data_IF_011959007283
#
_entry.id   IF_011959007283
#
_cell.length_a   1.000
_cell.length_b   1.000
_cell.length_c   1.000
_cell.angle_alpha   90.00
_cell.angle_beta   90.00
_cell.angle_gamma   90.00
#
_symmetry.space_group_name_H-M   'P 1'
#
loop_
_entity.id
_entity.type
_entity.pdbx_description
1 polymer ?
#
# COMPACT_ATOMS: atom_id res chain seq x y z
N UNK A 1 -32.89 11.47 -14.88
CA UNK A 1 -32.50 10.85 -13.74
C UNK A 1 -31.94 9.81 -13.49
N UNK A 2 -30.87 10.04 -12.69
CA UNK A 2 -30.05 8.82 -12.59
C UNK A 2 -30.75 7.86 -11.43
N UNK A 3 -31.09 6.63 -12.26
CA UNK A 3 -31.33 5.85 -10.89
C UNK A 3 -30.66 5.17 -10.19
N UNK A 4 -30.73 5.31 -8.24
CA UNK A 4 -30.19 4.74 -7.83
C UNK A 4 -30.19 3.83 -7.28
N UNK A 5 -30.16 2.39 -7.06
CA UNK A 5 -30.17 1.13 -6.04
C UNK A 5 -29.45 1.44 -4.84
N UNK A 6 -30.21 1.95 -3.28
CA UNK A 6 -29.23 2.37 -2.56
C UNK A 6 -28.56 1.19 -1.30
N UNK A 7 -29.68 0.23 -1.99
CA UNK A 7 -28.79 -1.02 -1.33
C UNK A 7 -27.52 -1.98 -1.75
N UNK A 8 -27.49 -1.59 -3.56
CA UNK A 8 -26.61 -1.97 -4.72
C UNK A 8 -25.04 -1.03 -3.96
N UNK A 9 -25.67 0.13 -3.69
CA UNK A 9 -24.42 1.07 -3.70
C UNK A 9 -24.02 0.87 -2.10
N UNK A 10 -24.95 0.89 -1.26
CA UNK A 10 -24.02 0.15 0.77
C UNK A 10 -23.67 -1.12 0.51
N UNK A 11 -23.55 -1.88 -0.55
CA UNK A 11 -23.03 -3.13 -0.55
C UNK A 11 -21.76 -2.97 -1.14
N UNK A 12 -21.96 -2.04 -2.16
CA UNK A 12 -20.24 -2.08 -2.84
C UNK A 12 -19.39 -0.83 -2.09
N UNK A 13 -20.27 -0.21 -0.91
CA UNK A 13 -19.23 0.57 0.07
C UNK A 13 -18.72 0.09 0.93
N UNK A 14 -19.24 -1.37 1.42
CA UNK A 14 -18.73 -1.95 2.49
C UNK A 14 -17.71 -1.33 3.30
N UNK A 15 -16.36 -1.64 2.45
CA UNK A 15 -15.39 -1.20 2.63
C UNK A 15 -15.05 0.47 3.50
N UNK A 16 -16.00 1.23 2.50
CA UNK A 16 -15.81 2.83 3.64
C UNK A 16 -16.55 2.33 4.87
N UNK A 17 -17.87 1.38 4.85
CA UNK A 17 -18.43 1.54 6.55
C UNK A 17 -17.53 0.67 6.84
N UNK A 18 -16.67 -0.36 6.78
CA UNK A 18 -15.72 -0.74 8.03
C UNK A 18 -14.62 0.00 8.10
N UNK A 19 -13.95 0.64 7.25
CA UNK A 19 -13.08 2.06 7.91
C UNK A 19 -13.81 3.07 8.79
N UNK A 20 -14.58 3.31 8.80
CA UNK A 20 -15.78 4.43 9.35
C UNK A 20 -15.78 3.42 10.88
N UNK A 21 -16.38 2.35 10.48
CA UNK A 21 -16.73 1.50 11.95
C UNK A 21 -15.69 1.31 12.79
N UNK A 22 -14.34 0.96 12.38
CA UNK A 22 -12.93 0.98 12.79
C UNK A 22 -12.47 2.17 13.67
N UNK A 23 -12.94 3.49 12.94
CA UNK A 23 -12.24 5.02 13.22
C UNK A 23 -13.41 5.15 14.08
N UNK A 24 -14.73 4.69 14.44
CA UNK A 24 -15.50 4.90 15.18
C UNK A 24 -16.25 4.28 15.85
N UNK A 25 -15.88 3.21 17.25
CA UNK A 25 -16.20 2.22 17.68
C UNK A 25 -17.09 3.00 18.55
N UNK A 26 -18.88 2.15 18.20
CA UNK A 26 -19.83 2.61 19.27
C UNK A 26 -20.40 3.83 18.58
N UNK A 27 -20.35 3.84 17.07
CA UNK A 27 -20.28 5.75 17.12
C UNK A 27 -19.68 7.01 17.21
N UNK A 28 -18.85 6.74 18.10
CA UNK A 28 -17.96 7.47 18.61
C UNK A 28 -17.17 7.78 18.68
N UNK A 29 -17.00 9.40 18.15
CA UNK A 29 -14.98 9.56 17.09
C UNK A 29 -14.26 9.91 18.61
N UNK A 30 -13.23 9.25 18.05
CA UNK A 30 -12.18 9.09 19.14
C UNK A 30 -11.01 10.37 19.14
N UNK A 31 -10.90 10.88 20.59
CA UNK A 31 -9.96 12.00 20.46
C UNK A 31 -8.75 11.59 19.79
N UNK A 32 -7.63 12.65 19.34
CA UNK A 32 -6.73 12.70 18.55
C UNK A 32 -5.73 11.91 19.90
N UNK A 33 -5.26 11.74 20.78
CA UNK A 33 -4.45 10.93 21.47
C UNK A 33 -5.31 9.43 21.61
N UNK A 34 -6.80 9.36 21.47
CA UNK A 34 -7.18 7.35 21.46
C UNK A 34 -6.71 7.33 19.82
N UNK A 35 -7.34 8.23 19.08
CA UNK A 35 -6.63 7.80 17.55
C UNK A 35 -4.93 7.33 17.48
N UNK A 36 -4.52 8.02 18.42
CA UNK A 36 -2.41 7.73 18.02
C UNK A 36 -2.88 6.62 18.96
N UNK A 37 -3.39 5.92 20.26
CA UNK A 37 -2.99 4.77 21.06
C UNK A 37 -3.52 3.69 20.23
N UNK A 38 -5.03 3.93 18.84
CA UNK A 38 -4.66 2.87 18.19
C UNK A 38 -4.15 2.65 17.50
N UNK A 39 -3.13 3.83 17.01
CA UNK A 39 -2.36 3.32 15.61
C UNK A 39 -1.37 2.56 16.49
N UNK A 40 -0.53 2.59 17.68
CA UNK A 40 0.12 2.06 18.36
C UNK A 40 -0.02 0.59 18.35
N UNK A 41 -1.70 0.42 19.13
CA UNK A 41 -2.07 -0.82 19.14
C UNK A 41 -2.07 -2.34 17.67
N UNK A 42 -2.79 -1.26 16.99
CA UNK A 42 -3.07 -2.30 15.87
C UNK A 42 -2.38 -1.58 14.14
N UNK A 43 -1.81 -0.44 14.28
CA UNK A 43 -0.79 -0.25 13.09
C UNK A 43 0.31 -1.10 13.12
N UNK A 44 1.07 -1.27 11.83
CA UNK A 44 2.58 -2.03 11.42
C UNK A 44 3.56 -1.47 11.49
N UNK A 45 4.25 -2.34 12.19
CA UNK A 45 5.75 -1.77 12.23
C UNK A 45 6.36 -3.22 12.24
N UNK A 46 7.45 -3.63 12.24
CA UNK A 46 8.16 -4.66 12.05
C UNK A 46 8.20 -5.17 13.72
N UNK A 47 8.68 -4.36 14.07
CA UNK A 47 8.51 -4.74 15.72
C UNK A 47 7.19 -5.10 16.01
N UNK A 48 5.68 -4.63 15.94
CA UNK A 48 4.56 -4.84 16.29
C UNK A 48 4.31 -6.34 15.59
N UNK A 49 4.50 -6.01 14.54
CA UNK A 49 4.26 -7.58 13.65
C UNK A 49 4.95 -8.46 14.37
N UNK A 50 5.96 -8.47 14.78
CA UNK A 50 6.55 -9.89 15.26
C UNK A 50 5.93 -10.39 16.62
N UNK A 51 5.42 -9.52 17.51
CA UNK A 51 4.46 -9.82 18.26
C UNK A 51 3.14 -10.03 18.19
N UNK A 52 2.47 -9.61 17.24
CA UNK A 52 0.63 -9.76 17.01
C UNK A 52 0.98 -9.50 15.20
N UNK A 53 0.77 -10.33 14.67
CA UNK A 53 0.77 -10.97 13.05
C UNK A 53 -0.78 -10.40 12.69
N UNK A 54 -1.39 -10.17 13.16
CA UNK A 54 -2.64 -9.16 12.61
C UNK A 54 -2.39 -8.32 12.25
N UNK A 55 -1.64 -7.15 13.26
CA UNK A 55 -1.70 -5.80 12.72
C UNK A 55 -1.01 -6.18 10.96
N UNK A 56 -1.09 -7.11 10.39
CA UNK A 56 -0.60 -7.03 8.77
C UNK A 56 -2.41 -6.36 8.30
N UNK A 57 -2.94 -7.00 9.02
CA UNK A 57 -4.43 -6.68 8.24
C UNK A 57 -5.08 -5.30 9.36
N UNK A 58 -4.90 -5.32 10.59
CA UNK A 58 -5.84 -4.14 11.75
C UNK A 58 -4.90 -2.41 11.08
N UNK A 59 -3.89 -2.67 10.87
CA UNK A 59 -2.99 -1.06 10.36
C UNK A 59 -3.82 -0.79 8.94
N UNK A 60 -4.52 -1.29 8.41
CA UNK A 60 -5.09 -0.66 7.34
C UNK A 60 -6.66 0.05 7.44
N UNK A 61 -7.14 -0.57 8.52
CA UNK A 61 -8.27 0.17 8.68
C UNK A 61 -8.08 1.33 10.11
N UNK A 62 -7.36 1.17 10.86
CA UNK A 62 -6.74 2.70 11.77
C UNK A 62 -6.00 3.75 11.03
N UNK A 63 -6.22 4.54 11.61
CA UNK A 63 -6.08 6.06 11.06
C UNK A 63 -5.31 7.09 11.90
N UNK A 64 -4.55 8.03 11.81
CA UNK A 64 -4.42 8.40 12.86
C UNK A 64 -4.69 10.02 13.67
N UNK A 65 -5.96 10.44 12.61
CA UNK A 65 -6.57 11.09 12.04
C UNK A 65 -7.86 11.84 11.34
N UNK A 66 -8.83 12.41 12.19
CA UNK A 66 -10.00 12.93 10.81
C UNK A 66 -9.54 12.98 9.46
N UNK A 67 -8.66 13.94 9.43
CA UNK A 67 -7.78 14.05 8.21
C UNK A 67 -7.44 12.76 7.53
N UNK A 68 -6.76 12.15 7.59
CA UNK A 68 -6.47 11.21 7.23
C UNK A 68 -7.38 9.98 6.86
N UNK A 69 -8.23 9.94 7.65
CA UNK A 69 -9.47 9.29 7.57
C UNK A 69 -10.46 9.85 6.18
N UNK A 70 -10.79 11.09 6.62
CA UNK A 70 -11.64 12.03 5.42
C UNK A 70 -10.65 11.52 4.22
N UNK A 71 -9.44 11.79 3.70
CA UNK A 71 -8.42 11.74 2.49
C UNK A 71 -8.74 10.45 2.00
N UNK A 72 -8.62 9.15 3.05
CA UNK A 72 -9.01 7.81 2.54
C UNK A 72 -10.08 7.16 2.30
N UNK A 73 -11.07 7.73 2.94
CA UNK A 73 -12.67 7.41 2.83
C UNK A 73 -12.92 8.57 1.80
N UNK A 74 -12.66 9.52 0.90
CA UNK A 74 -13.08 10.22 -0.10
C UNK A 74 -12.28 9.29 -0.99
N UNK A 75 -10.76 8.81 -1.09
CA UNK A 75 -10.62 7.95 -2.23
C UNK A 75 -10.75 6.65 -2.37
N UNK A 76 -11.11 5.93 -1.04
CA UNK A 76 -11.90 4.74 -1.62
C UNK A 76 -12.84 4.53 -2.17
N UNK A 77 -14.16 5.65 -1.72
CA UNK A 77 -15.42 5.84 -2.71
C UNK A 77 -15.26 5.97 -3.95
N UNK A 78 -14.25 7.25 -4.47
CA UNK A 78 -14.07 7.10 -5.91
C UNK A 78 -13.25 5.98 -6.21
N UNK A 79 -12.54 5.22 -5.94
CA UNK A 79 -11.98 4.02 -6.45
C UNK A 79 -12.71 3.20 -6.75
N UNK A 80 -13.78 2.69 -5.40
CA UNK A 80 -15.03 1.93 -5.43
C UNK A 80 -15.75 2.55 -6.63
N UNK A 81 -16.72 3.53 -7.02
CA UNK A 81 -17.09 3.64 -8.10
C UNK A 81 -16.56 2.93 -9.36
N UNK A 82 -15.14 3.41 -9.62
CA UNK A 82 -14.92 3.06 -10.61
C UNK A 82 -14.11 1.42 -10.40
N UNK A 83 -14.48 1.00 -9.69
CA UNK A 83 -14.60 -0.81 -9.76
C UNK A 83 -15.63 -1.52 -10.09
N UNK A 84 -15.37 -2.43 -11.12
CA UNK A 84 -16.51 -2.90 -11.99
C UNK A 84 -16.90 -2.60 -13.18
N UNK A 85 -17.72 -3.37 -13.74
CA UNK A 85 -18.32 -2.94 -14.98
C UNK A 85 -18.37 -2.15 -16.07
N UNK A 86 -19.03 -1.40 -17.00
CA UNK A 86 -18.49 -1.49 -18.27
C UNK A 86 -18.39 0.11 -18.38
N UNK A 87 -18.84 0.69 -17.73
CA UNK A 87 -18.78 2.58 -17.34
C UNK A 87 -19.30 2.47 -15.73
N UNK A 88 -18.35 3.60 -15.50
CA UNK A 88 -18.87 4.40 -13.93
C UNK A 88 -20.41 4.46 -13.53
N UNK A 89 -20.97 5.45 -14.79
CA UNK A 89 -22.47 5.45 -14.89
C UNK A 89 -23.02 3.91 -14.45
N UNK A 90 -22.78 2.84 -15.33
CA UNK A 90 -23.69 1.58 -15.16
C UNK A 90 -23.06 0.77 -13.45
N UNK A 91 -22.21 1.04 -13.02
CA UNK A 91 -21.61 0.92 -11.72
C UNK A 91 -22.95 1.46 -10.71
N UNK A 92 -22.89 2.79 -11.06
CA UNK A 92 -23.54 3.52 -9.88
C UNK A 92 -25.22 3.07 -10.22
N UNK A 93 -25.63 2.82 -11.36
CA UNK A 93 -27.07 2.33 -11.89
C UNK A 93 -27.39 0.98 -11.53
N UNK A 94 -26.66 0.49 -10.81
CA UNK A 94 -26.44 -1.47 -10.66
C UNK A 94 -27.83 -1.87 -9.89
N UNK A 95 -28.55 -2.20 -10.44
CA UNK A 95 -29.76 -3.01 -9.56
C UNK A 95 -29.35 -4.63 -9.02
N UNK A 96 -28.62 -4.92 -9.53
CA UNK A 96 -28.28 -6.44 -9.22
C UNK A 96 -27.35 -6.87 -7.97
N UNK A 97 -28.12 -6.33 -7.18
CA UNK A 97 -27.39 -7.12 -5.28
C UNK A 97 -26.36 -7.89 -5.62
N UNK A 98 -26.55 -9.53 -6.52
CA UNK A 98 -25.76 -10.24 -6.53
C UNK A 98 -24.17 -9.70 -7.55
N UNK A 99 -24.46 -8.92 -8.12
CA UNK A 99 -23.76 -8.26 -9.32
C UNK A 99 -22.48 -7.47 -8.26
N UNK A 100 -23.44 -6.75 -7.05
CA UNK A 100 -23.05 -5.57 -5.81
C UNK A 100 -21.88 -6.51 -5.09
N UNK A 101 -22.66 -7.62 -4.88
CA UNK A 101 -21.44 -8.21 -3.78
C UNK A 101 -20.79 -8.77 -4.39
N UNK A 102 -20.60 -9.59 -5.43
CA UNK A 102 -19.60 -10.13 -6.37
C UNK A 102 -18.34 -8.69 -6.37
N UNK A 103 -18.92 -7.46 -7.11
CA UNK A 103 -17.90 -6.59 -6.66
C UNK A 103 -17.61 -5.88 -5.60
N UNK A 104 -18.32 -5.93 -4.64
CA UNK A 104 -17.90 -5.63 -3.44
C UNK A 104 -16.50 -6.71 -2.64
N UNK A 105 -16.58 -8.13 -2.82
CA UNK A 105 -15.45 -9.16 -2.77
C UNK A 105 -14.61 -9.14 -3.42
N UNK A 106 -14.34 -8.69 -5.17
CA UNK A 106 -13.87 -8.39 -5.67
C UNK A 106 -12.70 -7.56 -5.14
N UNK A 107 -13.39 -6.41 -4.77
CA UNK A 107 -12.76 -4.97 -4.75
C UNK A 107 -11.98 -5.19 -3.12
N UNK A 108 -12.61 -5.81 -1.96
CA UNK A 108 -12.08 -6.04 -0.82
C UNK A 108 -10.85 -6.90 -1.03
N UNK A 109 -11.25 -8.34 -1.54
CA UNK A 109 -9.68 -8.91 -1.91
C UNK A 109 -8.72 -8.20 -2.34
N UNK A 110 -8.48 -7.33 -3.65
CA UNK A 110 -7.29 -6.83 -4.17
C UNK A 110 -7.03 -5.94 -2.93
N UNK A 111 -8.25 -4.76 -2.58
CA UNK A 111 -7.66 -4.20 -1.30
C UNK A 111 -7.05 -4.51 0.10
N UNK A 112 -7.46 -5.81 0.60
CA UNK A 112 -6.54 -6.33 1.37
C UNK A 112 -5.01 -6.81 0.71
N UNK A 113 -5.50 -7.63 -0.48
CA UNK A 113 -4.45 -8.39 -0.84
C UNK A 113 -2.86 -7.50 -1.60
N UNK A 114 -3.41 -6.66 -1.95
CA UNK A 114 -2.61 -5.39 -2.88
C UNK A 114 -2.00 -4.11 -1.52
N UNK A 115 -2.77 -3.85 -0.52
CA UNK A 115 -1.98 -3.19 0.17
C UNK A 115 -1.33 -3.91 1.11
N UNK A 116 -1.80 -5.34 1.53
CA UNK A 116 -0.57 -5.49 2.09
C UNK A 116 0.74 -6.19 1.11
N UNK A 117 0.82 -6.78 0.21
CA UNK A 117 1.72 -7.17 -0.38
C UNK A 117 2.17 -5.97 -1.28
N UNK A 118 1.80 -5.05 -1.74
CA UNK A 118 2.34 -4.27 -2.60
C UNK A 118 2.39 -2.83 -1.38
N UNK A 119 1.84 -2.57 -0.50
CA UNK A 119 2.03 -1.43 0.23
C UNK A 119 2.83 -1.56 1.75
N UNK A 120 2.97 -2.80 2.13
CA UNK A 120 3.98 -3.34 3.30
C UNK A 120 5.23 -3.25 2.37
N UNK A 121 4.96 -4.75 1.97
CA UNK A 121 6.49 -5.05 0.92
C UNK A 121 6.90 -3.75 0.21
N UNK A 122 6.47 -2.96 -0.78
CA UNK A 122 6.81 -1.83 -1.24
C UNK A 122 7.61 -0.69 0.07
N UNK A 123 7.02 -0.24 1.09
CA UNK A 123 8.13 0.54 2.08
C UNK A 123 8.78 -0.06 2.92
N UNK A 124 8.98 -1.68 3.20
CA UNK A 124 10.06 -2.20 3.59
C UNK A 124 11.10 -2.70 2.82
N UNK A 125 11.01 -2.55 1.09
CA UNK A 125 11.74 -2.49 0.07
C UNK A 125 12.84 -0.90 0.46
N UNK A 126 11.57 -0.03 0.25
CA UNK A 126 12.42 0.81 0.29
C UNK A 126 12.94 1.52 1.71
N UNK A 127 12.72 0.92 2.74
CA UNK A 127 13.07 1.88 3.88
C UNK A 127 14.81 0.69 4.05
N UNK A 128 14.69 -0.97 3.53
CA UNK A 128 15.89 -1.29 3.56
C UNK A 128 17.20 -0.88 2.38
N UNK A 129 16.49 -0.43 0.76
CA UNK A 129 17.27 -0.19 -0.09
C UNK A 129 17.71 2.07 0.54
N UNK A 130 17.13 2.40 1.54
CA UNK A 130 17.56 3.85 2.37
C UNK A 130 18.81 3.32 3.76
N UNK A 131 18.51 2.06 4.14
CA UNK A 131 19.36 2.09 5.17
C UNK A 131 20.48 1.15 4.35
N UNK A 132 20.43 0.37 3.26
CA UNK A 132 21.73 0.09 2.56
C UNK A 132 22.44 1.28 2.01
N UNK A 133 21.66 2.48 1.56
CA UNK A 133 22.27 3.39 0.83
C UNK A 133 23.47 4.00 1.97
N UNK A 134 22.87 4.37 3.16
CA UNK A 134 23.18 5.12 4.24
C UNK A 134 24.86 3.97 5.22
N UNK A 135 24.68 3.22 4.69
CA UNK A 135 25.80 2.41 5.18
C UNK A 135 26.62 1.64 4.37
N UNK A 136 26.52 2.43 2.81
CA UNK A 136 27.40 2.36 2.11
C UNK A 136 27.70 0.73 1.59
N UNK A 137 26.77 -0.19 2.41
CA UNK A 137 26.99 -1.57 1.80
C UNK A 137 26.86 -2.07 0.28
N UNK A 138 26.54 -1.19 -0.78
CA UNK A 138 26.43 -2.10 -2.02
C UNK A 138 27.59 -1.31 -2.13
N UNK A 139 28.54 -0.06 -1.47
CA UNK A 139 29.76 0.15 -2.40
C UNK A 139 30.87 -1.19 -1.76
N UNK A 140 30.41 -1.72 -0.35
CA UNK A 140 31.87 -2.66 0.15
C UNK A 140 31.58 -4.28 -0.35
N UNK A 141 30.40 -4.53 -1.79
CA UNK A 141 30.41 -5.44 -2.21
C UNK A 141 31.54 -5.03 -3.88
N UNK A 142 31.73 -4.18 -4.35
CA UNK A 142 32.47 -3.90 -5.43
C UNK A 142 33.74 -3.52 -4.95
N UNK A 143 34.12 -2.95 -3.54
CA UNK A 143 35.28 -3.01 -3.63
C UNK A 143 36.36 -3.91 -2.78
N UNK A 144 37.28 -4.70 -4.07
CA UNK A 144 37.85 -5.64 -4.08
C UNK A 144 39.35 -5.32 -2.50
N UNK A 145 39.39 -6.28 -1.85
CA UNK A 145 40.18 -6.49 -0.66
C UNK A 145 41.74 -5.71 -1.37
N UNK A 146 41.93 -4.17 -0.73
CA UNK A 146 43.05 -3.84 -0.65
C UNK A 146 43.94 -3.92 0.49
N UNK A 147 44.90 -4.82 -0.09
CA UNK A 147 46.05 -5.30 0.79
C UNK A 147 46.75 -4.13 1.08
N UNK A 148 46.23 -3.70 3.19
CA UNK A 148 47.09 -2.99 3.81
C UNK A 148 48.40 -3.58 4.60
N UNK A 149 49.56 -3.17 4.64
CA UNK A 149 50.30 -3.86 5.58
C UNK A 149 50.35 -2.75 6.98
N UNK A 150 49.03 -2.96 7.92
CA UNK A 150 48.97 -2.13 9.14
C UNK A 150 49.62 -2.50 10.08
N UNK A 151 49.90 -1.76 10.96
CA UNK A 151 50.66 -1.84 11.85
C UNK A 151 49.17 -2.83 12.73
N UNK A 152 49.67 -3.40 14.01
CA UNK A 152 48.51 -3.90 14.95
C UNK A 152 47.80 -2.54 15.58
N UNK A 153 47.92 -1.53 15.53
CA UNK A 153 47.18 -0.51 16.12
C UNK A 153 45.70 -0.29 14.85
N UNK A 154 46.26 -0.16 13.64
CA UNK A 154 45.31 0.31 12.25
C UNK A 154 44.28 -1.26 12.76
N UNK A 155 45.12 -2.56 12.71
CA UNK A 155 43.62 -3.19 12.60
C UNK A 155 42.39 -3.38 13.99
N UNK A 156 43.32 -2.83 15.35
CA UNK A 156 42.72 -2.61 16.20
C UNK A 156 41.52 -1.16 16.22
N UNK A 157 41.94 0.04 15.47
CA UNK A 157 41.33 1.07 14.87
C UNK A 157 40.39 0.24 14.02
N UNK A 158 40.55 -0.05 12.55
CA UNK A 158 39.52 -0.88 11.88
C UNK A 158 38.46 -2.06 12.55
N UNK A 159 38.89 -2.12 13.21
CA UNK A 159 38.11 -3.53 14.67
C UNK A 159 37.13 -2.53 15.11
N UNK A 160 37.48 -1.32 16.29
CA UNK A 160 36.44 -0.31 16.28
C UNK A 160 35.76 0.78 15.40
N UNK A 161 36.17 1.02 14.73
CA UNK A 161 35.61 1.14 13.29
C UNK A 161 34.50 0.85 12.61
N UNK A 162 34.62 -0.66 12.65
CA UNK A 162 34.04 -1.92 12.27
C UNK A 162 32.47 -1.99 12.95
N UNK A 163 33.21 -1.94 14.26
CA UNK A 163 32.03 -2.42 15.44
C UNK A 163 31.51 -0.66 15.34
N UNK A 164 31.69 -0.03 15.64
CA UNK A 164 30.78 1.71 15.51
C UNK A 164 29.72 1.65 14.12
N UNK A 165 30.50 0.91 13.18
CA UNK A 165 29.30 1.29 11.91
C UNK A 165 28.37 0.07 12.00
N UNK A 166 28.81 -1.11 12.61
CA UNK A 166 27.60 -2.22 13.30
C UNK A 166 26.75 -1.63 14.14
N UNK A 167 27.17 -0.97 15.12
CA UNK A 167 26.46 -0.52 15.99
C UNK A 167 25.42 0.50 15.62
N UNK A 168 26.07 1.42 14.65
CA UNK A 168 24.98 2.50 13.64
C UNK A 168 24.17 1.85 13.06
N UNK A 169 24.39 0.99 12.50
CA UNK A 169 23.49 0.27 11.23
C UNK A 169 22.34 -0.74 12.46
N UNK A 170 22.64 -1.30 13.15
CA UNK A 170 21.52 -1.97 14.37
C UNK A 170 20.79 -0.84 14.65
N UNK A 171 20.88 0.64 15.46
CA UNK A 171 20.35 1.10 16.03
C UNK A 171 19.31 1.86 15.02
N UNK A 172 19.59 2.20 13.67
CA UNK A 172 19.54 2.76 12.32
C UNK A 172 18.21 1.53 11.72
N UNK A 173 18.44 0.22 11.97
CA UNK A 173 17.51 -0.36 11.61
C UNK A 173 16.81 -0.91 12.66
N UNK A 174 16.33 -0.71 13.94
CA UNK A 174 15.74 -0.64 15.05
C UNK A 174 14.79 0.64 14.93
N UNK A 175 15.33 1.96 14.70
CA UNK A 175 14.62 2.91 14.32
C UNK A 175 13.21 2.44 12.86
N UNK A 176 14.25 2.01 11.71
CA UNK A 176 13.26 1.95 10.74
C UNK A 176 12.34 0.75 10.44
N UNK A 177 12.55 -0.46 11.98
CA UNK A 177 11.34 -1.42 12.25
C UNK A 177 10.90 -0.86 13.21
N UNK A 178 11.24 0.13 13.64
CA UNK A 178 9.80 0.42 14.72
C UNK A 178 8.60 2.05 14.11
N UNK A 179 9.14 2.11 12.59
CA UNK A 179 7.94 3.08 12.44
C UNK A 179 6.82 2.07 11.78
N UNK A 180 5.97 3.18 12.36
CA UNK A 180 4.57 3.17 12.43
C UNK A 180 4.02 3.43 10.90
N UNK A 181 3.26 1.93 10.22
CA UNK A 181 2.30 2.66 9.19
C UNK A 181 1.03 2.09 9.69
N UNK A 182 0.16 2.63 8.98
CA UNK A 182 -1.28 2.71 8.71
C UNK A 182 -1.98 3.66 8.24
N UNK A 183 -3.55 3.20 7.97
CA UNK A 183 -4.30 3.74 6.87
C UNK A 183 -4.85 2.53 5.83
N UNK A 184 -5.69 3.12 5.21
CA UNK A 184 -6.15 2.34 4.27
C UNK A 184 -5.62 2.53 2.66
N UNK A 185 -4.76 3.68 2.46
CA UNK A 185 -4.08 4.70 1.44
C UNK A 185 -3.65 3.66 0.60
N UNK A 186 -2.61 2.73 0.94
CA UNK A 186 -1.84 1.59 -0.06
C UNK A 186 -2.80 0.57 -0.53
N UNK A 187 -3.98 0.26 0.17
CA UNK A 187 -5.17 -0.57 -0.18
C UNK A 187 -6.07 0.05 -1.23
N UNK A 188 -6.12 1.43 -1.44
CA UNK A 188 -7.04 2.33 -2.33
C UNK A 188 -5.57 2.16 -3.84
N UNK A 189 -4.25 2.36 -3.67
CA UNK A 189 -3.53 2.55 -4.52
C UNK A 189 -3.57 1.49 -5.70
N UNK A 190 -3.40 0.44 -4.55
CA UNK A 190 -4.04 -0.94 -5.17
C UNK A 190 -5.43 -1.57 -6.06
N UNK A 191 -6.22 -0.74 -5.81
CA UNK A 191 -7.62 -1.00 -6.26
C UNK A 191 -7.53 0.22 -7.54
N UNK A 192 -6.90 1.19 -7.20
CA UNK A 192 -6.85 2.57 -8.58
C UNK A 192 -5.82 1.82 -9.43
N UNK A 193 -4.81 0.60 -9.21
CA UNK A 193 -3.96 -0.19 -10.43
C UNK A 193 -4.58 -1.52 -10.77
N UNK A 194 -5.52 -1.75 -10.06
CA UNK A 194 -6.02 -3.37 -10.94
C UNK A 194 -7.04 -2.46 -11.92
N UNK A 195 -8.47 -1.46 -11.36
CA UNK A 195 -8.91 -0.59 -12.12
C UNK A 195 -8.09 -0.30 -13.91
N UNK A 196 -7.10 0.42 -13.28
CA UNK A 196 -5.78 0.60 -14.76
C UNK A 196 -5.91 -1.02 -15.69
N UNK A 197 -5.59 -2.12 -14.90
CA UNK A 197 -5.04 -2.47 -15.77
C UNK A 197 -5.84 -4.06 -16.25
N UNK A 198 -7.29 -3.99 -15.60
CA UNK A 198 -7.97 -4.91 -15.63
C UNK A 198 -9.24 -3.91 -16.65
N UNK A 199 -9.50 -3.30 -16.06
CA UNK A 199 -10.96 -2.16 -16.23
C UNK A 199 -10.69 -1.08 -17.17
N UNK A 200 -9.33 -0.74 -17.84
CA UNK A 200 -8.80 0.17 -18.31
C UNK A 200 -9.43 1.97 -17.74
N UNK A 201 -9.26 1.85 -16.89
CA UNK A 201 -9.92 2.79 -15.80
C UNK A 201 -8.72 3.92 -15.15
N UNK A 202 -8.57 5.09 -15.41
CA UNK A 202 -7.29 5.64 -14.96
C UNK A 202 -7.69 7.34 -14.28
N UNK A 203 -8.86 7.65 -14.25
CA UNK A 203 -9.36 8.55 -13.55
C UNK A 203 -9.19 8.82 -11.88
N UNK A 204 -9.26 7.59 -11.04
CA UNK A 204 -8.87 7.93 -10.02
C UNK A 204 -7.22 7.39 -9.97
N UNK A 205 -6.65 6.90 -10.82
CA UNK A 205 -5.28 6.14 -10.46
C UNK A 205 -4.02 7.31 -11.06
N UNK A 206 -4.49 8.10 -12.00
CA UNK A 206 -3.70 9.39 -12.43
C UNK A 206 -4.01 10.62 -11.15
N UNK A 207 -4.68 10.78 -10.75
CA UNK A 207 -5.10 11.90 -9.57
C UNK A 207 -4.36 11.19 -7.89
N UNK A 208 -4.38 9.92 -7.85
CA UNK A 208 -3.28 9.28 -6.50
C UNK A 208 -2.51 9.43 -6.48
N UNK A 209 -2.03 8.53 -8.23
CA UNK A 209 -0.46 7.67 -8.04
C UNK A 209 0.72 9.02 -8.68
N UNK A 210 0.01 9.65 -9.77
CA UNK A 210 1.10 10.61 -9.96
C UNK A 210 1.74 11.53 -9.31
N UNK A 211 1.05 12.13 -8.03
CA UNK A 211 2.40 12.87 -7.50
C UNK A 211 3.02 11.80 -6.27
N UNK A 212 2.23 10.73 -6.10
CA UNK A 212 3.40 9.84 -5.25
C UNK A 212 4.70 9.72 -5.95
N UNK A 213 4.42 9.06 -7.80
CA UNK A 213 5.81 8.24 -8.33
C UNK A 213 6.62 9.65 -8.43
N UNK A 214 6.35 11.02 -8.38
CA UNK A 214 7.65 12.11 -8.46
C UNK A 214 7.60 12.32 -7.39
N UNK A 215 6.97 12.71 -5.96
CA UNK A 215 7.43 12.29 -4.63
C UNK A 215 8.96 11.56 -4.87
N UNK A 216 8.53 10.03 -4.81
CA UNK A 216 9.20 9.26 -4.37
C UNK A 216 10.56 8.89 -5.71
N UNK A 217 10.14 9.76 -6.65
CA UNK A 217 11.79 10.21 -7.59
C UNK A 217 12.28 11.11 -6.81
N UNK A 218 11.42 12.24 -6.70
CA UNK A 218 12.42 13.12 -6.08
C UNK A 218 12.95 13.26 -4.80
N UNK A 219 12.29 12.14 -3.90
CA UNK A 219 13.20 11.52 -2.45
C UNK A 219 14.19 10.50 -2.90
N UNK A 220 14.09 9.76 -4.03
CA UNK A 220 15.59 9.07 -4.25
C UNK A 220 16.30 10.18 -4.81
N UNK A 221 16.40 10.86 -5.81
CA UNK A 221 16.84 11.73 -6.26
C UNK A 221 18.24 13.03 -5.07
N UNK A 222 16.92 13.36 -4.31
CA UNK A 222 17.08 14.58 -3.46
C UNK A 222 16.94 14.41 -2.12
N UNK A 223 17.52 14.06 -1.27
CA UNK A 223 17.16 13.43 0.09
C UNK A 223 17.02 14.53 0.42
N UNK A 224 17.25 16.05 0.62
CA UNK A 224 16.61 16.89 0.95
C UNK A 224 15.50 18.44 0.46
N UNK A 225 15.31 17.00 -0.79
CA UNK A 225 14.16 18.13 -1.28
C UNK A 225 12.60 18.33 -0.81
N UNK A 226 12.03 19.61 -0.21
CA UNK A 226 10.79 19.58 0.86
C UNK A 226 10.08 19.07 0.16
N UNK A 227 9.84 19.08 -1.17
CA UNK A 227 8.65 18.08 -2.03
C UNK A 227 7.86 17.02 -1.67
N UNK A 228 8.52 16.20 -0.42
CA UNK A 228 7.64 15.12 0.57
C UNK A 228 6.40 15.79 1.28
N UNK A 229 6.41 17.06 1.21
CA UNK A 229 5.24 17.47 1.87
C UNK A 229 3.91 17.63 1.17
N UNK A 230 4.41 17.56 -0.51
CA UNK A 230 3.42 17.94 -1.67
C UNK A 230 2.47 17.04 -2.02
N UNK A 231 2.22 15.70 -1.10
CA UNK A 231 1.51 14.83 -1.62
C UNK A 231 -0.14 14.87 -0.93
N UNK A 232 -1.12 14.44 -1.75
CA UNK A 232 -2.53 14.88 -0.85
C UNK A 232 -2.83 13.95 0.12
N UNK A 233 -2.35 12.76 0.59
CA UNK A 233 -1.98 12.41 2.03
C UNK A 233 -1.21 12.34 2.88
N UNK A 234 -1.52 12.86 3.68
CA UNK A 234 -0.82 12.99 5.00
C UNK A 234 0.43 12.34 5.48
N UNK A 235 1.92 12.41 4.18
CA UNK A 235 2.95 11.14 4.51
C UNK A 235 3.87 12.27 5.43
N UNK A 236 3.79 12.49 6.55
CA UNK A 236 4.97 12.69 7.47
C UNK A 236 6.12 12.13 6.84
N UNK A 237 6.99 13.18 7.17
CA UNK A 237 8.64 13.11 7.17
C UNK A 237 9.28 11.66 5.92
N UNK A 238 8.70 10.67 6.01
CA UNK A 238 9.20 9.42 4.89
C UNK A 238 8.24 8.47 4.74
N UNK A 239 7.24 8.47 5.01
CA UNK A 239 6.16 6.83 5.31
C UNK A 239 5.12 7.36 4.61
N UNK A 240 5.19 6.56 3.05
CA UNK A 240 3.58 6.90 2.25
C UNK A 240 3.84 6.50 0.99
N UNK A 241 4.67 7.17 0.19
CA UNK A 241 5.23 7.11 -0.91
C UNK A 241 5.55 5.56 -1.76
N UNK A 242 6.43 5.52 -1.06
CA UNK A 242 7.02 3.97 -1.60
C UNK A 242 4.99 2.79 -1.00
N UNK A 243 4.70 2.78 -0.64
CA UNK A 243 3.64 2.33 -0.39
C UNK A 243 2.37 2.54 -0.59
N UNK A 244 2.64 3.45 -1.47
CA UNK A 244 1.31 4.16 -2.40
C UNK A 244 1.82 3.64 -3.88
N UNK A 245 2.75 3.61 -4.05
CA UNK A 245 3.69 3.16 -5.45
C UNK A 245 3.60 1.34 -5.18
N UNK A 246 3.89 0.70 -4.02
CA UNK A 246 4.25 -0.31 -3.81
C UNK A 246 2.85 -0.97 -4.19
N UNK A 247 1.46 -0.81 -3.42
CA UNK A 247 0.55 -0.52 -3.48
C UNK A 247 -0.57 -1.03 -4.59
N UNK A 248 -0.32 0.47 -5.74
CA UNK A 248 -0.47 0.69 -7.00
C UNK A 248 -0.01 -0.70 -7.87
N UNK A 249 1.41 -0.85 -7.66
CA UNK A 249 2.20 -1.81 -8.83
C UNK A 249 1.34 -3.13 -8.04
N UNK A 250 1.82 -3.62 -6.94
CA UNK A 250 0.27 -5.00 -7.05
C UNK A 250 -1.02 -4.55 -7.81
N UNK A 251 -1.73 -3.99 -7.24
CA UNK A 251 -2.94 -3.71 -8.24
C UNK A 251 -2.77 -4.40 -9.51
N UNK A 252 -1.78 -3.37 -10.22
CA UNK A 252 -1.77 -3.38 -11.86
C UNK A 252 -1.34 -5.35 -11.72
N UNK A 253 -0.28 -5.59 -11.16
CA UNK A 253 0.11 -7.16 -11.34
C UNK A 253 -1.12 -7.88 -11.23
N UNK A 254 -2.11 -7.98 -9.84
CA UNK A 254 -3.12 -8.69 -9.77
C UNK A 254 -4.04 -8.48 -10.75
N UNK A 255 -4.49 -7.33 -11.25
CA UNK A 255 -5.38 -6.78 -12.12
C UNK A 255 -5.16 -7.88 -13.91
N UNK A 256 -3.66 -7.88 -14.04
CA UNK A 256 -2.96 -8.33 -15.55
C UNK A 256 -3.24 -10.00 -15.47
N UNK A 257 -2.78 -10.79 -14.09
CA UNK A 257 -3.26 -11.81 -13.86
C UNK A 257 -4.33 -12.28 -13.53
N UNK A 258 -4.85 -11.52 -13.40
CA UNK A 258 -6.74 -11.91 -13.29
C UNK A 258 -7.35 -11.80 -14.35
N UNK A 259 -6.79 -10.77 -15.18
CA UNK A 259 -7.17 -10.51 -16.98
C UNK A 259 -6.97 -11.66 -17.93
N UNK A 260 -5.71 -12.09 -16.99
CA UNK A 260 -4.87 -13.60 -18.13
C UNK A 260 -5.73 -14.94 -17.30
N UNK A 261 -6.30 -15.17 -16.33
CA UNK A 261 -7.07 -15.87 -15.86
C UNK A 261 -8.49 -16.06 -16.57
N UNK A 262 -8.75 -15.20 -16.37
CA UNK A 262 -10.02 -14.65 -17.43
C UNK A 262 -10.42 -14.88 -18.28
N UNK A 263 -9.21 -15.02 -19.39
CA UNK A 263 -8.93 -15.36 -21.11
C UNK A 263 -8.72 -16.76 -20.94
N UNK A 264 -7.80 -17.61 -20.05
CA UNK A 264 -7.82 -18.66 -20.02
C UNK A 264 -8.95 -19.58 -19.70
N UNK A 265 -9.76 -19.11 -18.82
CA UNK A 265 -11.26 -19.80 -18.43
C UNK A 265 -12.10 -19.36 -19.12
N UNK A 266 -11.95 -18.25 -20.12
CA UNK A 266 -13.24 -18.51 -21.39
C UNK A 266 -13.00 -19.10 -22.21
N UNK A 267 -11.15 -19.42 -22.95
CA UNK A 267 -10.98 -19.94 -24.27
C UNK A 267 -11.30 -21.40 -23.83
N UNK A 268 -11.23 -21.99 -22.01
CA UNK A 268 -10.98 -23.54 -21.86
C UNK A 268 -13.01 -23.96 -21.78
N UNK A 269 -13.51 -22.49 -21.53
CA UNK A 269 -15.04 -23.13 -21.95
C UNK A 269 -15.62 -22.69 -23.21
N UNK A 270 -15.14 -22.35 -24.31
CA UNK A 270 -15.42 -22.56 -25.29
C UNK A 270 -15.11 -23.52 -26.02
N UNK A 271 -13.98 -24.04 -25.77
CA UNK A 271 -13.35 -25.43 -26.27
C UNK A 271 -14.34 -26.79 -25.26
N UNK A 272 -14.93 -26.51 -24.79
CA UNK A 272 -15.91 -27.57 -24.03
C UNK A 272 -17.05 -27.24 -24.49
N UNK A 273 -17.60 -26.26 -25.35
CA UNK A 273 -18.85 -26.36 -25.74
C UNK A 273 -18.66 -26.46 -27.01
N UNK A 274 -17.61 -26.59 -28.29
CA UNK A 274 -17.38 -26.75 -28.85
C UNK A 274 -17.19 -28.37 -29.04
N UNK A 275 -16.79 -29.17 -28.00
CA UNK A 275 -16.71 -30.65 -27.65
C UNK A 275 -17.96 -31.21 -27.75
N UNK A 276 -18.56 -30.45 -27.54
CA UNK A 276 -20.08 -31.23 -26.89
C UNK A 276 -21.33 -30.96 -27.90
N UNK A 277 -20.50 -30.16 -29.06
CA UNK A 277 -21.44 -29.92 -29.90
C UNK A 277 -20.75 -30.64 -31.10
N UNK A 278 -20.17 -31.15 -31.35
CA UNK A 278 -19.93 -32.43 -32.05
C UNK A 278 -20.15 -33.68 -31.43
#
# INVERSE_FOLDING_TARGET
MVCVDLTCVAIRLTPVWVCLIAYCPNGKRPTPLQALVRVMDYGFSVEAFKRKPIVLLTHMFVHANESHLAGNLTSLMATLLEFGGPSVQRNVEEHNVWVSVRRMVGSFAVFIGGGIMGGIGGQLMFNDAQLACRHKRWMSLLSVKGETNGTPLDAVIRRAKSWLERMKYKIDKKRTDSIFMCGASAGICSLAGFNVSYYKRWGTALTMVAPEVIALVCSLLSSQTRLANTAWLPAGEVVGHAAHVGGFTAGVCIGLAWRWFSRVYRNARQRKQRTKKV
#
